data_IF_283430267998
#
_entry.id   IF_283430267998
#
_cell.length_a   1.000
_cell.length_b   1.000
_cell.length_c   1.000
_cell.angle_alpha   90.00
_cell.angle_beta   90.00
_cell.angle_gamma   90.00
#
_symmetry.space_group_name_H-M   'P 1'
#
loop_
_entity.id
_entity.type
_entity.pdbx_description
1 polymer ?
#
# COMPACT_ATOMS: atom_id res chain seq x y z
N UNK A 1 -15.90 -22.04 -1.89
CA UNK A 1 -14.62 -21.07 -1.97
C UNK A 1 -14.40 -20.91 -0.31
N UNK A 2 -13.22 -20.94 0.19
CA UNK A 2 -13.22 -20.78 1.46
C UNK A 2 -11.94 -19.40 1.45
N UNK A 3 -11.90 -18.64 2.52
CA UNK A 3 -10.47 -17.51 3.20
C UNK A 3 -10.04 -18.14 4.18
N UNK A 4 -8.85 -18.16 4.18
CA UNK A 4 -7.98 -18.67 5.34
C UNK A 4 -6.30 -17.77 5.05
N UNK A 5 -6.34 -18.05 6.61
CA UNK A 5 -4.58 -17.04 6.53
C UNK A 5 -3.82 -18.48 5.62
N UNK A 6 -2.74 -17.58 5.06
CA UNK A 6 -1.61 -18.03 4.08
C UNK A 6 -0.58 -18.91 4.93
N UNK A 7 -0.08 -19.85 4.54
CA UNK A 7 1.13 -21.21 5.29
C UNK A 7 2.33 -20.82 4.18
N UNK A 8 3.45 -21.56 5.05
CA UNK A 8 4.59 -21.30 3.56
C UNK A 8 4.06 -22.38 2.96
N UNK A 9 3.66 -23.61 2.62
CA UNK A 9 3.15 -24.45 1.84
C UNK A 9 2.49 -23.67 0.69
N UNK A 10 1.41 -21.91 0.99
CA UNK A 10 1.01 -21.70 0.23
C UNK A 10 1.85 -20.68 -1.27
N UNK A 11 2.99 -21.12 -0.68
CA UNK A 11 4.30 -20.26 -1.46
C UNK A 11 3.82 -19.63 -2.93
N UNK A 12 4.23 -21.01 -3.52
CA UNK A 12 4.46 -21.52 -4.92
C UNK A 12 3.04 -20.94 -5.66
N UNK A 13 1.61 -20.93 -4.51
CA UNK A 13 0.20 -20.78 -5.41
C UNK A 13 0.04 -19.31 -5.73
N UNK A 14 0.75 -18.28 -4.18
CA UNK A 14 0.10 -16.94 -3.96
C UNK A 14 1.43 -16.34 -5.10
N UNK A 15 2.78 -16.80 -5.37
CA UNK A 15 3.18 -16.46 -6.78
C UNK A 15 2.62 -16.50 -8.19
N UNK A 16 2.42 -17.78 -8.25
CA UNK A 16 1.33 -17.87 -9.75
C UNK A 16 0.38 -17.06 -9.33
N UNK A 17 -0.42 -16.98 -8.73
CA UNK A 17 -1.74 -15.83 -8.67
C UNK A 17 -0.51 -14.37 -9.16
N UNK A 18 0.29 -14.18 -8.18
CA UNK A 18 0.43 -12.83 -8.12
C UNK A 18 1.19 -12.49 -9.96
N UNK A 19 1.63 -13.28 -10.42
CA UNK A 19 2.39 -13.39 -11.69
C UNK A 19 1.07 -12.99 -12.84
N UNK A 20 0.20 -14.07 -13.17
CA UNK A 20 -0.64 -13.89 -14.00
C UNK A 20 -2.03 -12.75 -13.55
N UNK A 21 -1.89 -12.56 -12.70
CA UNK A 21 -2.80 -10.89 -12.12
C UNK A 21 -1.64 -9.78 -12.62
N UNK A 22 -1.08 -9.60 -12.20
CA UNK A 22 0.21 -8.58 -12.61
C UNK A 22 0.46 -8.72 -14.04
N UNK A 23 0.38 -9.70 -14.43
CA UNK A 23 0.43 -9.55 -16.46
C UNK A 23 -0.47 -9.04 -16.95
N UNK A 24 -1.66 -9.35 -16.31
CA UNK A 24 -3.06 -9.07 -17.08
C UNK A 24 -3.48 -8.01 -16.74
N UNK A 25 -3.08 -7.25 -15.82
CA UNK A 25 -3.50 -6.16 -15.38
C UNK A 25 -2.45 -4.71 -15.27
N UNK A 26 -1.01 -4.95 -15.40
CA UNK A 26 0.02 -3.90 -15.84
C UNK A 26 1.14 -3.72 -16.49
N UNK A 27 0.97 -5.33 -17.19
CA UNK A 27 1.79 -5.49 -18.72
C UNK A 27 1.29 -4.33 -19.86
N UNK A 28 0.24 -3.88 -20.07
CA UNK A 28 -0.18 -2.84 -21.12
C UNK A 28 0.15 -1.78 -20.44
N UNK A 29 0.03 -1.08 -19.66
CA UNK A 29 0.36 0.31 -18.86
C UNK A 29 2.20 0.41 -18.82
N UNK A 30 2.64 -0.68 -17.95
CA UNK A 30 3.95 -0.44 -17.71
C UNK A 30 4.99 -1.55 -18.57
N UNK A 31 4.56 -2.20 -19.31
CA UNK A 31 5.52 -3.16 -19.91
C UNK A 31 5.64 -4.81 -19.46
N UNK A 32 6.07 -5.88 -20.07
CA UNK A 32 5.90 -7.04 -19.98
C UNK A 32 7.22 -7.44 -18.91
N UNK A 33 8.13 -6.72 -19.31
CA UNK A 33 9.57 -6.91 -18.25
C UNK A 33 9.48 -6.49 -17.09
N UNK A 34 9.01 -5.23 -17.00
CA UNK A 34 8.37 -4.52 -15.36
C UNK A 34 7.89 -5.51 -15.02
N UNK A 35 7.05 -5.38 -15.43
CA UNK A 35 6.06 -6.68 -14.46
C UNK A 35 6.33 -8.21 -14.16
N UNK A 36 6.84 -8.77 -14.72
CA UNK A 36 7.74 -9.78 -14.69
C UNK A 36 9.29 -10.00 -13.74
N UNK A 37 9.74 -8.81 -13.87
CA UNK A 37 11.10 -8.61 -12.70
C UNK A 37 10.26 -8.25 -11.37
N UNK A 38 9.60 -7.37 -11.42
CA UNK A 38 8.44 -7.21 -10.00
C UNK A 38 8.08 -7.84 -9.47
N UNK A 39 7.34 -9.00 -10.03
CA UNK A 39 6.77 -9.93 -9.44
C UNK A 39 7.12 -11.14 -9.35
N UNK A 40 8.74 -11.48 -9.91
CA UNK A 40 9.51 -12.49 -9.31
C UNK A 40 10.41 -11.86 -7.99
N UNK A 41 10.70 -10.86 -7.88
CA UNK A 41 11.08 -10.06 -7.01
C UNK A 41 10.47 -9.72 -5.76
N UNK A 42 9.10 -9.50 -5.49
CA UNK A 42 8.51 -9.42 -4.71
C UNK A 42 8.12 -10.48 -3.88
N UNK A 43 7.83 -11.97 -4.82
CA UNK A 43 7.19 -13.29 -3.88
C UNK A 43 8.14 -14.23 -4.49
N UNK A 44 9.78 -13.81 -4.54
CA UNK A 44 10.89 -14.57 -4.14
C UNK A 44 10.18 -15.52 -2.49
N UNK A 45 10.84 -16.47 -2.67
CA UNK A 45 10.56 -17.56 -2.10
C UNK A 45 10.56 -16.96 -0.21
N UNK A 46 12.14 -16.66 -0.27
CA UNK A 46 13.08 -16.11 0.96
C UNK A 46 11.88 -15.01 1.54
N UNK A 47 11.69 -14.13 0.57
CA UNK A 47 10.86 -12.86 1.09
C UNK A 47 9.51 -13.47 1.22
N UNK A 48 9.26 -13.75 0.81
CA UNK A 48 7.50 -14.26 0.96
C UNK A 48 7.46 -15.14 2.46
N UNK A 49 8.75 -15.97 2.68
CA UNK A 49 8.58 -16.75 4.03
C UNK A 49 8.66 -15.53 5.11
N UNK A 50 9.70 -14.65 5.18
CA UNK A 50 9.77 -13.68 5.55
C UNK A 50 8.53 -13.12 6.08
N UNK A 51 8.02 -12.73 5.23
CA UNK A 51 7.17 -11.75 5.50
C UNK A 51 5.67 -12.37 5.68
N UNK A 52 5.64 -13.95 5.54
CA UNK A 52 4.40 -14.80 6.54
C UNK A 52 4.86 -14.70 8.07
N UNK A 53 6.32 -14.46 8.36
CA UNK A 53 6.65 -15.04 9.61
C UNK A 53 6.69 -13.32 10.30
N UNK A 54 6.52 -12.45 9.54
CA UNK A 54 5.88 -10.96 10.29
C UNK A 54 5.05 -10.85 10.92
N UNK A 55 4.75 -10.55 12.35
CA UNK A 55 3.41 -10.53 12.96
C UNK A 55 2.27 -9.18 12.50
N UNK A 56 3.23 -7.81 11.88
CA UNK A 56 2.58 -7.03 11.74
C UNK A 56 1.95 -7.63 10.20
N UNK A 57 2.15 -8.22 9.46
CA UNK A 57 2.29 -8.68 8.09
C UNK A 57 0.84 -9.87 8.10
N UNK A 58 -0.33 -10.24 7.02
CA UNK A 58 -1.18 -11.03 7.37
C UNK A 58 -1.10 -11.46 5.66
N UNK A 59 -0.96 -12.37 5.25
CA UNK A 59 -1.60 -12.77 3.80
C UNK A 59 -2.99 -13.95 4.30
N UNK A 60 -3.94 -13.58 3.66
CA UNK A 60 -5.10 -14.15 3.49
C UNK A 60 -4.71 -14.98 1.92
N UNK A 61 -5.18 -16.29 1.78
CA UNK A 61 -5.65 -17.01 0.67
C UNK A 61 -7.27 -17.03 0.34
N UNK A 62 -7.29 -17.21 -0.99
CA UNK A 62 -8.87 -17.43 -1.51
C UNK A 62 -8.43 -18.84 -2.37
N UNK A 63 -8.81 -20.07 -1.48
CA UNK A 63 -9.12 -21.22 -2.01
C UNK A 63 -10.59 -22.09 -2.57
N UNK A 64 -10.73 -22.37 -4.04
CA UNK A 64 -11.52 -22.83 -4.59
C UNK A 64 -10.98 -24.41 -5.54
N UNK A 65 -11.82 -25.32 -4.88
CA UNK A 65 -11.23 -26.86 -5.56
C UNK A 65 -9.61 -27.24 -5.03
N UNK A 66 -9.65 -27.04 -4.05
CA UNK A 66 -8.35 -27.00 -3.20
C UNK A 66 -7.03 -25.87 -4.30
N UNK A 67 -7.19 -25.37 -5.30
CA UNK A 67 -6.44 -24.61 -5.34
C UNK A 67 -6.45 -23.23 -5.12
N UNK A 68 -5.76 -22.48 -4.88
CA UNK A 68 -5.74 -20.59 -4.26
C UNK A 68 -5.90 -19.84 -5.85
N UNK A 69 -7.21 -19.30 -5.83
CA UNK A 69 -7.26 -18.52 -6.99
C UNK A 69 -7.17 -16.62 -6.29
N UNK A 70 -6.76 -16.59 -5.10
CA UNK A 70 -6.75 -15.13 -4.99
C UNK A 70 -5.68 -15.19 -4.00
N UNK A 71 -5.35 -14.21 -3.48
CA UNK A 71 -5.34 -14.01 -1.98
C UNK A 71 -4.82 -12.35 -1.74
N UNK A 72 -4.52 -12.24 -0.88
CA UNK A 72 -4.26 -10.32 0.23
C UNK A 72 -3.12 -10.46 0.43
N UNK A 73 -2.41 -9.28 0.98
CA UNK A 73 -1.61 -9.15 1.62
C UNK A 73 -1.83 -7.79 2.10
N UNK A 74 -1.63 -7.56 3.79
CA UNK A 74 -1.77 -6.59 4.41
C UNK A 74 -0.66 -6.14 5.30
N UNK A 75 -0.73 -5.01 6.19
CA UNK A 75 0.54 -4.65 6.96
C UNK A 75 -0.10 -3.45 8.16
N UNK A 76 -0.35 -3.87 9.52
CA UNK A 76 -0.66 -2.68 10.18
C UNK A 76 0.95 -2.20 10.94
N UNK A 77 0.61 -0.49 11.27
CA UNK A 77 1.49 0.03 11.79
C UNK A 77 0.50 0.53 12.88
N UNK A 78 0.76 1.03 14.02
CA UNK A 78 -0.22 1.02 15.07
C UNK A 78 -1.45 0.66 15.33
N UNK A 79 -2.58 1.77 15.08
CA UNK A 79 -4.30 1.63 14.32
C UNK A 79 -4.42 1.52 12.89
N UNK A 80 -3.30 1.56 12.05
CA UNK A 80 -3.16 1.86 10.69
C UNK A 80 -2.99 1.05 9.89
N UNK A 81 -3.54 0.28 9.01
CA UNK A 81 -3.51 -0.92 8.35
C UNK A 81 -3.36 -0.30 6.83
N UNK A 82 -2.79 -1.15 6.26
CA UNK A 82 -2.34 -1.18 4.22
C UNK A 82 -2.55 -2.27 3.86
N UNK A 83 -3.88 -2.40 3.10
CA UNK A 83 -3.84 -3.73 2.04
C UNK A 83 -2.64 -3.21 0.97
N UNK A 84 -1.65 -3.98 1.00
CA UNK A 84 -0.52 -3.77 0.53
C UNK A 84 -0.56 -4.88 -1.09
N UNK A 85 -1.48 -5.80 -1.34
CA UNK A 85 -2.28 -6.20 -2.42
C UNK A 85 -3.17 -7.04 -2.36
N UNK A 86 -4.26 -7.23 -3.68
CA UNK A 86 -5.18 -7.85 -3.90
C UNK A 86 -5.13 -8.13 -5.18
N UNK A 87 -4.91 -9.44 -5.26
CA UNK A 87 -4.27 -10.55 -6.89
C UNK A 87 -5.65 -11.18 -6.99
N UNK A 88 -6.37 -11.32 -7.90
CA UNK A 88 -7.07 -12.46 -8.23
C UNK A 88 -6.70 -13.12 -9.59
N UNK A 89 -6.76 -14.34 -9.58
CA UNK A 89 -6.47 -14.73 -10.44
C UNK A 89 -7.19 -14.63 -12.10
N UNK A 90 -6.96 -14.18 -13.30
CA UNK A 90 -7.53 -13.72 -13.93
C UNK A 90 -8.76 -14.18 -14.32
N UNK A 91 -8.78 -16.19 -14.22
CA UNK A 91 -9.95 -17.06 -14.65
C UNK A 91 -10.75 -16.90 -13.62
N UNK A 92 -10.10 -16.70 -12.52
CA UNK A 92 -11.19 -16.41 -11.44
C UNK A 92 -11.81 -15.11 -10.49
N UNK A 93 -11.66 -13.80 -11.70
CA UNK A 93 -12.47 -12.52 -11.41
C UNK A 93 -13.98 -12.86 -11.88
N UNK A 94 -14.68 -11.39 -11.18
CA UNK A 94 -15.80 -11.45 -11.83
C UNK A 94 -17.37 -12.43 -10.12
N UNK A 95 -16.16 -13.52 -10.56
CA UNK A 95 -16.93 -14.64 -9.34
C UNK A 95 -16.91 -13.89 -7.71
N UNK A 96 -16.60 -12.95 -7.27
CA UNK A 96 -16.87 -12.30 -5.84
C UNK A 96 -15.90 -12.72 -5.26
N UNK A 97 -14.31 -13.32 -5.69
CA UNK A 97 -13.38 -13.78 -4.77
C UNK A 97 -13.00 -12.58 -4.54
N UNK A 98 -12.31 -11.62 -5.35
CA UNK A 98 -12.08 -10.18 -4.44
C UNK A 98 -12.68 -9.81 -3.22
N UNK A 99 -14.09 -9.63 -3.41
CA UNK A 99 -14.67 -8.98 -2.37
C UNK A 99 -14.91 -9.97 -0.75
N UNK A 100 -14.52 -11.76 -1.25
CA UNK A 100 -14.91 -11.82 0.14
C UNK A 100 -13.27 -11.92 1.26
N UNK A 101 -12.21 -11.98 -0.05
CA UNK A 101 -10.53 -11.46 0.14
C UNK A 101 -10.60 -10.02 1.40
N UNK A 102 -11.51 -9.13 0.49
CA UNK A 102 -11.30 -7.71 1.28
C UNK A 102 -12.32 -7.60 2.28
N UNK A 103 -13.11 -8.34 2.37
CA UNK A 103 -14.09 -8.13 3.66
C UNK A 103 -13.53 -9.36 4.80
N UNK A 104 -12.45 -10.53 4.88
CA UNK A 104 -12.10 -11.28 5.39
C UNK A 104 -10.90 -10.37 6.07
N UNK A 105 -9.81 -9.69 5.27
CA UNK A 105 -8.77 -8.62 5.41
C UNK A 105 -9.50 -7.57 6.44
N UNK A 106 -10.43 -7.23 6.04
CA UNK A 106 -10.69 -5.64 6.74
C UNK A 106 -11.10 -6.36 8.16
N UNK A 107 -11.48 -7.69 8.47
CA UNK A 107 -12.10 -8.34 9.62
C UNK A 107 -11.27 -8.39 10.26
N UNK A 108 -10.23 -9.44 10.05
CA UNK A 108 -9.09 -9.48 10.75
C UNK A 108 -8.08 -8.06 11.24
N UNK A 109 -7.91 -6.98 10.10
CA UNK A 109 -7.06 -5.59 10.67
C UNK A 109 -7.85 -5.45 11.71
N UNK A 110 -9.12 -4.95 11.14
CA UNK A 110 -9.93 -4.29 12.63
C UNK A 110 -10.33 -5.20 14.06
N UNK A 111 -9.99 -6.72 14.24
CA UNK A 111 -9.94 -7.27 15.51
C UNK A 111 -8.74 -7.15 15.77
N UNK A 112 -7.63 -7.13 15.18
CA UNK A 112 -6.36 -6.52 15.35
C UNK A 112 -6.04 -5.22 15.39
N UNK A 113 -6.50 -4.18 15.54
CA UNK A 113 -6.91 -2.81 16.47
C UNK A 113 -6.54 -1.62 15.35
N UNK A 114 -6.69 -2.39 13.94
CA UNK A 114 -6.59 -1.31 13.41
C UNK A 114 -8.16 -0.32 13.47
N UNK A 115 -7.88 1.19 13.20
CA UNK A 115 -8.96 2.06 13.21
C UNK A 115 -8.89 2.74 11.54
N UNK A 116 -8.05 2.42 11.04
CA UNK A 116 -8.00 2.90 9.54
C UNK A 116 -7.54 2.00 8.61
N UNK A 117 -7.99 1.87 7.43
CA UNK A 117 -7.62 0.75 6.45
C UNK A 117 -7.30 1.48 5.04
N UNK A 118 -5.99 1.35 4.71
CA UNK A 118 -5.85 2.16 3.75
C UNK A 118 -5.16 1.06 2.50
N UNK A 119 -5.67 1.82 1.11
CA UNK A 119 -5.29 1.49 0.11
C UNK A 119 -4.86 1.99 -1.32
N UNK A 120 -4.06 1.94 -1.90
CA UNK A 120 -3.49 2.16 -3.25
C UNK A 120 -3.43 1.68 -5.03
N UNK A 121 -4.27 2.18 -5.56
CA UNK A 121 -4.14 2.55 -6.91
C UNK A 121 -3.45 2.78 -8.01
N UNK A 122 -2.76 2.44 -9.03
CA UNK A 122 -2.40 3.14 -10.11
C UNK A 122 -3.59 3.57 -10.68
N UNK A 123 -3.27 5.04 -11.03
CA UNK A 123 -5.02 5.50 -11.85
C UNK A 123 -5.39 5.01 -12.55
N UNK A 124 -4.42 4.56 -13.66
CA UNK A 124 -4.83 3.90 -15.16
C UNK A 124 -5.44 2.48 -14.56
N UNK A 125 -5.99 2.16 -13.51
CA UNK A 125 -5.89 0.88 -13.24
C UNK A 125 -7.77 0.70 -12.87
N UNK A 126 -8.26 0.85 -13.64
CA UNK A 126 -10.06 1.88 -13.33
C UNK A 126 -10.44 0.60 -12.95
N UNK A 127 -10.25 -0.69 -13.04
CA UNK A 127 -11.32 -2.05 -12.27
C UNK A 127 -10.68 -1.85 -10.72
N UNK A 128 -9.63 -1.73 -10.58
CA UNK A 128 -8.91 -1.28 -8.82
C UNK A 128 -9.45 -0.42 -8.37
N UNK A 129 -9.91 1.01 -9.05
CA UNK A 129 -10.52 2.25 -8.77
C UNK A 129 -11.53 1.93 -7.95
N UNK A 130 -12.44 1.37 -9.07
CA UNK A 130 -13.97 0.88 -8.87
C UNK A 130 -14.43 -0.20 -7.88
N UNK A 131 -13.34 -1.38 -7.88
CA UNK A 131 -12.92 -2.05 -6.81
C UNK A 131 -12.81 -1.27 -5.41
N UNK A 132 -12.44 -0.59 -4.97
CA UNK A 132 -11.91 0.23 -3.96
C UNK A 132 -13.49 0.76 -3.07
N UNK A 133 -13.72 1.74 -4.53
CA UNK A 133 -15.25 2.60 -4.42
C UNK A 133 -16.29 1.92 -4.05
N UNK A 134 -16.53 0.54 -4.71
CA UNK A 134 -17.69 -0.23 -4.28
C UNK A 134 -17.90 -0.75 -2.79
N UNK A 135 -16.58 -0.96 -2.59
CA UNK A 135 -16.51 -1.44 -1.07
C UNK A 135 -16.57 -0.89 0.11
N UNK A 136 -16.80 0.57 -0.32
CA UNK A 136 -16.86 1.47 0.80
C UNK A 136 -15.64 2.41 1.16
N UNK A 137 -14.64 2.51 0.28
CA UNK A 137 -13.42 3.33 0.49
C UNK A 137 -13.46 4.42 -0.39
N UNK A 138 -13.02 5.59 0.93
CA UNK A 138 -13.21 7.11 0.01
C UNK A 138 -11.80 7.13 -0.46
N UNK A 139 -11.57 8.05 -1.53
CA UNK A 139 -10.29 8.17 -2.30
C UNK A 139 -9.85 9.63 -1.31
N UNK A 140 -8.75 9.63 -0.63
CA UNK A 140 -8.65 10.75 0.17
C UNK A 140 -7.60 11.40 -0.39
N UNK A 141 -6.57 11.26 -1.79
CA UNK A 141 -5.64 11.89 -2.60
C UNK A 141 -5.04 10.94 -3.47
N UNK A 142 -4.01 12.09 -4.17
CA UNK A 142 -3.14 11.05 -4.43
C UNK A 142 -1.95 11.73 -4.57
N UNK A 143 -0.63 10.42 -5.53
CA UNK A 143 0.58 10.90 -5.05
C UNK A 143 1.02 10.48 -6.30
N UNK A 144 2.27 11.44 -7.01
CA UNK A 144 3.20 10.89 -7.91
C UNK A 144 3.78 9.03 -8.01
N UNK A 145 4.07 8.49 -8.52
CA UNK A 145 5.02 6.77 -8.41
C UNK A 145 5.93 6.98 -9.62
N UNK A 146 7.06 7.55 -9.19
CA UNK A 146 8.06 6.97 -10.26
C UNK A 146 8.09 5.31 -10.59
N UNK A 147 7.82 4.90 -11.80
CA UNK A 147 8.44 3.47 -12.01
C UNK A 147 9.42 3.78 -13.15
N UNK A 148 10.48 3.23 -12.81
CA UNK A 148 11.74 3.70 -13.93
C UNK A 148 11.75 4.71 -14.35
N UNK A 149 11.68 5.16 -15.37
CA UNK A 149 11.67 6.55 -16.12
C UNK A 149 10.52 7.07 -16.53
N UNK A 150 9.41 6.58 -16.01
CA UNK A 150 7.83 6.83 -15.88
C UNK A 150 7.77 7.03 -14.78
N UNK A 151 6.49 8.82 -14.82
CA UNK A 151 6.01 9.21 -13.39
C UNK A 151 4.96 8.44 -13.46
N UNK A 152 3.91 7.46 -12.64
CA UNK A 152 2.59 7.26 -12.65
C UNK A 152 1.90 7.90 -11.31
N UNK A 153 0.76 8.25 -11.57
CA UNK A 153 -0.18 8.69 -10.89
C UNK A 153 -0.64 7.35 -10.30
N UNK A 154 -1.07 7.31 -8.94
CA UNK A 154 -1.45 6.57 -7.59
C UNK A 154 -2.52 7.33 -7.26
N UNK A 155 -3.90 6.71 -6.74
CA UNK A 155 -4.69 7.13 -5.96
C UNK A 155 -4.61 6.38 -4.23
N UNK A 156 -4.98 7.27 -3.54
CA UNK A 156 -4.80 6.66 -2.24
C UNK A 156 -6.39 6.63 -1.81
N UNK A 157 -6.22 5.66 -1.03
CA UNK A 157 -7.64 4.91 -0.72
C UNK A 157 -7.59 4.84 1.12
N UNK A 158 -8.90 5.20 1.52
CA UNK A 158 -9.19 4.88 2.97
C UNK A 158 -10.64 4.92 3.05
N UNK A 159 -10.17 3.69 4.40
CA UNK A 159 -11.56 3.61 4.96
C UNK A 159 -11.78 3.77 6.29
N UNK A 160 -12.28 4.63 6.79
CA UNK A 160 -12.49 5.39 8.08
C UNK A 160 -13.72 5.12 8.95
N UNK A 161 -13.82 4.95 10.03
CA UNK A 161 -15.07 4.53 10.80
C UNK A 161 -16.26 5.22 10.73
N UNK A 162 -17.28 4.73 10.46
CA UNK A 162 -18.57 5.30 10.53
C UNK A 162 -18.92 7.22 10.98
N UNK A 163 -18.23 7.29 12.17
CA UNK A 163 -18.17 8.40 12.92
C UNK A 163 -16.78 9.10 12.48
N UNK A 164 -15.58 8.99 11.37
CA UNK A 164 -14.90 9.31 11.13
C UNK A 164 -14.74 10.53 9.29
N UNK A 165 -13.93 11.41 9.03
CA UNK A 165 -13.99 11.86 8.04
C UNK A 165 -12.34 11.87 7.55
N UNK A 166 -12.86 12.21 5.97
CA UNK A 166 -11.55 11.92 5.27
C UNK A 166 -10.85 13.65 5.36
N UNK A 167 -11.69 14.55 6.11
CA UNK A 167 -11.51 16.12 6.05
C UNK A 167 -10.13 16.04 7.55
N UNK A 168 -10.31 15.28 8.67
CA UNK A 168 -9.31 15.22 9.50
C UNK A 168 -8.17 14.48 9.03
N UNK A 169 -7.44 14.22 8.02
CA UNK A 169 -6.59 13.74 7.35
C UNK A 169 -5.73 14.46 7.08
N UNK A 170 -5.96 16.25 7.30
CA UNK A 170 -4.88 17.58 7.01
C UNK A 170 -4.52 17.99 8.47
N UNK A 171 -3.08 17.96 8.85
CA UNK A 171 -3.31 18.63 10.45
C UNK A 171 -2.28 19.55 10.03
N UNK A 172 -2.37 20.64 10.75
CA UNK A 172 -1.48 21.80 11.21
C UNK A 172 -0.91 21.64 11.97
N UNK A 173 0.68 21.91 11.72
CA UNK A 173 1.76 21.62 12.48
C UNK A 173 2.58 22.57 12.19
N UNK A 174 3.00 23.64 13.88
CA UNK A 174 4.07 24.50 13.66
C UNK A 174 5.86 23.75 13.73
N UNK A 175 6.07 24.35 12.95
CA UNK A 175 7.03 23.75 12.74
C UNK A 175 8.49 24.35 12.26
N UNK A 176 9.89 24.64 12.70
CA UNK A 176 11.07 25.50 12.29
C UNK A 176 11.03 26.27 11.30
N UNK A 177 10.32 25.66 9.97
CA UNK A 177 10.41 26.52 9.05
C UNK A 177 9.10 26.73 8.70
N UNK A 178 8.39 27.24 9.87
CA UNK A 178 6.94 27.89 9.69
C UNK A 178 6.02 26.65 9.89
N UNK A 179 4.44 27.07 10.10
CA UNK A 179 3.32 26.09 9.87
C UNK A 179 3.18 25.21 8.88
N UNK A 180 3.05 23.85 8.62
CA UNK A 180 3.26 22.96 7.48
C UNK A 180 1.78 22.33 7.95
N UNK A 181 1.05 21.82 6.83
CA UNK A 181 -0.12 21.26 6.81
C UNK A 181 0.28 19.27 6.45
N UNK A 182 -0.12 18.53 7.37
CA UNK A 182 0.46 17.49 7.55
C UNK A 182 -0.84 16.27 7.21
N UNK A 183 -0.49 15.79 5.98
CA UNK A 183 -1.10 14.82 5.17
C UNK A 183 -1.21 13.19 5.91
N UNK A 184 -1.92 13.12 6.56
CA UNK A 184 -2.14 11.57 7.76
C UNK A 184 -2.20 10.65 6.38
N UNK A 185 -3.05 10.45 5.28
CA UNK A 185 -3.03 9.62 4.74
C UNK A 185 -2.07 9.50 3.32
N UNK A 186 -1.39 10.62 2.94
CA UNK A 186 0.14 10.61 2.47
C UNK A 186 1.17 9.96 2.88
N UNK A 187 1.37 9.02 3.69
CA UNK A 187 1.99 8.44 4.70
C UNK A 187 3.00 7.65 3.42
N UNK A 188 4.83 7.69 3.97
CA UNK A 188 5.72 6.82 3.77
C UNK A 188 5.78 5.47 5.10
N UNK A 189 6.18 4.93 5.02
CA UNK A 189 6.71 4.09 5.64
C UNK A 189 8.02 4.45 6.26
N UNK A 190 8.49 4.32 7.60
CA UNK A 190 10.11 4.86 7.95
C UNK A 190 10.40 3.65 8.96
N UNK A 191 11.55 3.56 9.09
CA UNK A 191 12.44 2.37 9.90
C UNK A 191 11.93 2.52 11.48
N UNK A 192 11.84 3.67 11.83
CA UNK A 192 11.12 4.35 13.39
C UNK A 192 9.73 4.98 13.12
N UNK A 193 9.38 5.58 12.34
CA UNK A 193 8.20 6.05 12.66
C UNK A 193 7.98 6.47 10.79
N UNK A 194 6.58 6.29 10.94
CA UNK A 194 6.08 7.36 9.33
C UNK A 194 6.32 8.28 9.01
N UNK A 195 6.62 8.86 7.87
CA UNK A 195 6.65 9.84 7.14
C UNK A 195 5.31 10.09 6.41
N UNK A 196 4.80 12.02 6.83
CA UNK A 196 3.74 12.07 6.06
C UNK A 196 4.23 13.21 4.86
N UNK A 197 3.23 13.82 3.99
CA UNK A 197 3.54 14.48 3.16
C UNK A 197 3.22 16.14 3.86
N UNK A 198 4.14 16.82 3.56
CA UNK A 198 3.68 18.23 4.27
C UNK A 198 3.46 18.83 3.38
N UNK A 199 2.43 20.14 3.35
CA UNK A 199 2.24 21.22 2.52
C UNK A 199 2.52 22.58 3.39
N UNK A 200 2.41 23.63 2.35
CA UNK A 200 2.41 25.31 2.66
C UNK A 200 1.14 25.97 2.93
N UNK A 201 -0.05 24.58 2.48
CA UNK A 201 -1.02 25.42 2.53
C UNK A 201 -2.46 24.13 3.01
N UNK A 202 -3.39 23.78 3.78
CA UNK A 202 -3.96 23.25 3.83
C UNK A 202 -5.10 22.44 2.69
N UNK A 203 -4.88 23.05 1.84
CA UNK A 203 -5.92 22.29 0.40
C UNK A 203 -4.96 21.88 -0.43
N UNK A 204 -3.73 20.93 -0.11
CA UNK A 204 -2.46 20.64 -0.80
C UNK A 204 -1.84 20.56 -1.69
N UNK A 205 -1.94 21.94 -2.40
CA UNK A 205 -1.46 22.89 -3.67
C UNK A 205 0.04 23.09 -3.69
N UNK A 206 0.44 23.21 -2.21
CA UNK A 206 1.92 23.55 -2.81
C UNK A 206 2.79 22.73 -1.38
N UNK A 207 3.30 21.68 -2.41
CA UNK A 207 3.91 20.59 -1.38
C UNK A 207 5.22 21.03 -0.84
N UNK A 208 5.73 20.70 0.53
CA UNK A 208 6.79 21.17 1.11
C UNK A 208 7.95 20.36 1.06
N UNK A 209 7.29 19.06 1.50
CA UNK A 209 8.64 18.02 1.75
C UNK A 209 7.87 16.70 2.71
N UNK A 210 8.39 16.37 3.28
CA UNK A 210 8.35 15.07 3.94
C UNK A 210 8.41 15.75 5.45
N UNK A 211 7.47 15.05 6.50
CA UNK A 211 7.09 15.66 7.97
C UNK A 211 7.64 14.02 8.73
N UNK A 212 8.65 14.15 9.58
CA UNK A 212 9.31 12.70 10.66
C UNK A 212 8.50 12.67 11.71
N UNK A 213 7.37 11.98 11.59
CA UNK A 213 6.35 11.64 12.73
C UNK A 213 7.07 11.22 14.43
N UNK A 214 8.73 10.78 13.38
CA UNK A 214 9.43 10.18 15.22
C UNK A 214 9.65 10.93 15.98
N UNK A 215 10.08 12.19 15.11
CA UNK A 215 10.66 13.39 16.29
C UNK A 215 10.10 14.72 15.80
N UNK A 216 9.04 14.92 15.06
CA UNK A 216 8.10 15.57 14.72
C UNK A 216 8.82 17.21 13.85
N UNK A 217 9.85 16.55 12.92
CA UNK A 217 10.16 17.70 12.25
C UNK A 217 10.29 17.17 10.87
N UNK A 218 10.23 18.39 9.81
CA UNK A 218 10.03 18.37 8.66
C UNK A 218 11.65 18.62 8.19
N UNK A 219 12.59 18.37 8.57
CA UNK A 219 14.32 18.45 8.39
C UNK A 219 14.72 16.90 8.08
N UNK A 220 13.92 16.81 6.19
CA UNK A 220 14.09 15.34 5.67
C UNK A 220 15.28 15.80 4.46
N UNK A 221 15.83 15.05 4.13
CA UNK A 221 16.72 15.31 2.80
C UNK A 221 15.88 14.06 2.28
N UNK A 222 16.09 14.09 1.04
CA UNK A 222 15.74 13.01 -0.31
C UNK A 222 17.13 12.69 -0.85
N UNK A 223 17.76 11.68 -0.97
CA UNK A 223 18.60 10.73 -1.75
C UNK A 223 18.36 10.49 -3.25
N UNK A 224 19.62 10.84 -4.68
CA UNK A 224 18.85 10.43 -5.70
C UNK A 224 18.18 9.09 -6.16
N UNK A 225 18.03 8.52 -4.89
CA UNK A 225 17.26 7.37 -5.57
C UNK A 225 15.89 7.47 -4.78
N UNK A 226 15.31 8.81 -4.08
CA UNK A 226 13.85 9.16 -3.95
C UNK A 226 14.18 8.23 -2.17
N UNK A 227 15.07 8.10 -1.35
CA UNK A 227 14.60 7.65 -0.52
C UNK A 227 14.79 9.55 0.88
N UNK A 228 13.82 8.94 1.37
CA UNK A 228 13.71 10.65 2.43
C UNK A 228 14.48 9.49 3.95
N UNK A 229 15.19 10.65 4.28
CA UNK A 229 16.17 10.69 5.65
C UNK A 229 15.83 11.37 6.55
N UNK A 230 15.47 11.29 7.88
CA UNK A 230 15.42 12.61 9.18
C UNK A 230 16.63 13.27 9.48
N UNK A 231 16.93 14.42 8.78
CA UNK A 231 18.49 14.75 9.39
C UNK A 231 18.33 14.59 10.82
N UNK A 232 17.45 14.56 11.62
CA UNK A 232 17.36 15.02 13.03
C UNK A 232 17.13 14.01 13.20
N UNK A 233 17.00 12.78 13.20
CA UNK A 233 16.45 11.40 14.44
C UNK A 233 17.05 10.32 13.09
N UNK A 234 17.32 10.64 12.14
CA UNK A 234 18.30 9.30 11.27
C UNK A 234 16.91 8.04 11.20
N UNK A 235 15.79 8.58 10.80
CA UNK A 235 14.38 7.54 10.61
C UNK A 235 14.93 7.65 9.55
N UNK A 236 14.29 6.51 8.37
CA UNK A 236 14.56 6.49 6.79
C UNK A 236 13.50 5.97 6.31
N UNK A 237 12.73 6.32 5.20
CA UNK A 237 12.35 5.79 4.45
C UNK A 237 12.12 4.51 3.82
N UNK A 238 11.12 3.08 4.37
CA UNK A 238 11.48 2.26 4.39
C UNK A 238 11.05 2.13 1.88
N UNK A 239 11.36 1.45 1.71
CA UNK A 239 10.87 1.32 0.12
C UNK A 239 9.31 0.90 0.18
N UNK A 240 9.03 1.53 -0.79
CA UNK A 240 7.66 0.86 -1.28
C UNK A 240 7.48 -0.15 -2.21
N UNK A 241 6.97 -1.19 -2.54
CA UNK A 241 6.50 -2.04 -3.22
C UNK A 241 7.10 -1.94 -4.26
N UNK A 242 7.28 -1.35 -5.26
CA UNK A 242 7.45 -0.28 -6.70
C UNK A 242 8.61 0.10 -6.51
N UNK A 243 9.42 0.26 -5.69
CA UNK A 243 10.74 0.21 -5.58
C UNK A 243 11.50 -0.96 -5.83
N UNK A 244 11.48 -2.43 -5.67
CA UNK A 244 11.73 -3.41 -6.29
C UNK A 244 11.83 -3.54 -7.81
N UNK A 245 10.77 -2.80 -8.83
CA UNK A 245 11.06 -2.72 -9.91
C UNK A 245 11.98 -1.65 -10.65
N UNK A 246 12.75 -1.27 -9.77
CA UNK A 246 13.93 -0.33 -10.50
C UNK A 246 15.11 -1.22 -10.16
N UNK A 247 15.53 -2.74 -9.56
CA UNK A 247 16.27 -3.48 -9.36
C UNK A 247 16.26 -4.36 -11.11
#
# INVERSE_FOLDING_TARGET
>A
MIVREATHADGDAVRAVANASLEASYADPLGDDIVHTAATEWYDSDRLADRLDTDAVQYLVAERDDAVVGFSESERDGDVAAIQWLHVHPDARGDGVGGSLLSDTETHLLEHGASRIEGRVLAANEPGNDFYQAHGYARSGTRELAIRDDTHTEHLYVKLPAAASTAAMTERRETTVGDLWVALDERERGSDAPFYAAYRDADRETKYGFYCAACEHADTAMNTMGRVACNNCGNERRETRWDAAYL
#
